data_IF_669121877461
#
_entry.id   IF_669121877461
#
_cell.length_a   1.000
_cell.length_b   1.000
_cell.length_c   1.000
_cell.angle_alpha   90.00
_cell.angle_beta   90.00
_cell.angle_gamma   90.00
#
_symmetry.space_group_name_H-M   'P 1'
#
loop_
_entity.id
_entity.type
_entity.pdbx_description
1 polymer ?
#
# COMPACT_ATOMS: atom_id res chain seq x y z
N UNK A 1 -50.81 11.28 8.41
CA UNK A 1 -49.78 11.67 8.35
C UNK A 1 -48.69 11.19 7.93
N UNK A 2 -48.77 11.81 6.07
CA UNK A 2 -47.84 11.37 5.03
C UNK A 2 -46.74 12.02 4.19
N UNK A 3 -47.14 13.36 5.34
CA UNK A 3 -46.64 14.55 4.16
C UNK A 3 -45.37 14.81 4.61
N UNK A 4 -44.90 14.34 5.75
CA UNK A 4 -43.21 15.49 5.85
C UNK A 4 -42.06 14.74 5.59
N UNK A 5 -41.89 13.30 4.90
CA UNK A 5 -41.11 12.93 4.47
C UNK A 5 -40.76 13.53 2.87
N UNK A 6 -42.01 13.66 1.68
CA UNK A 6 -41.67 14.47 0.85
C UNK A 6 -40.51 15.90 0.93
N UNK A 7 -41.49 16.75 2.35
CA UNK A 7 -40.96 17.76 2.63
C UNK A 7 -39.21 17.76 2.59
N UNK A 8 -39.06 16.95 3.68
CA UNK A 8 -37.35 16.93 4.01
C UNK A 8 -36.35 16.65 2.91
N UNK A 9 -37.15 15.48 1.99
CA UNK A 9 -36.28 14.93 1.03
C UNK A 9 -35.77 16.41 -0.06
N UNK A 10 -37.12 17.27 -0.32
CA UNK A 10 -37.36 18.85 -1.19
C UNK A 10 -36.24 19.28 -0.72
N UNK A 11 -36.23 19.55 1.26
CA UNK A 11 -35.23 20.46 1.18
C UNK A 11 -33.80 20.18 1.46
N UNK A 12 -33.79 18.89 1.69
CA UNK A 12 -32.33 18.10 1.37
C UNK A 12 -31.42 18.26 -0.26
N UNK A 13 -32.27 18.03 -0.83
CA UNK A 13 -32.18 18.49 -2.58
C UNK A 13 -32.01 19.80 -2.77
N UNK A 14 -32.79 21.01 -1.98
CA UNK A 14 -32.82 21.87 -2.09
C UNK A 14 -31.20 22.81 -1.52
N UNK A 15 -31.14 22.25 -0.33
CA UNK A 15 -29.78 22.73 1.13
C UNK A 15 -28.28 22.18 -0.27
N UNK A 16 -28.72 20.87 -0.83
CA UNK A 16 -27.38 20.21 -1.81
C UNK A 16 -27.01 21.39 -2.70
N UNK A 17 -28.75 21.82 -3.73
CA UNK A 17 -28.48 22.73 -4.84
C UNK A 17 -28.30 24.60 -4.25
N UNK A 18 -28.28 24.20 -3.05
CA UNK A 18 -27.95 25.79 -2.44
C UNK A 18 -25.89 25.32 -2.41
N UNK A 19 -25.69 24.82 -1.65
CA UNK A 19 -24.21 24.22 -1.08
C UNK A 19 -23.80 24.03 -2.77
N UNK A 20 -24.56 23.35 -3.80
CA UNK A 20 -23.34 23.21 -5.10
C UNK A 20 -23.89 24.58 -6.14
N UNK A 21 -24.60 25.79 -5.76
CA UNK A 21 -24.97 26.94 -6.45
C UNK A 21 -23.86 27.74 -6.54
N UNK A 22 -22.66 27.52 -5.33
CA UNK A 22 -21.47 28.77 -5.06
C UNK A 22 -19.86 27.83 -5.17
N UNK A 23 -20.46 26.17 -5.48
CA UNK A 23 -18.73 25.60 -5.18
C UNK A 23 -18.98 24.97 -7.05
N UNK A 24 -17.65 25.92 -7.28
CA UNK A 24 -16.88 24.85 -8.54
C UNK A 24 -16.13 23.25 -8.00
N UNK A 25 -17.18 22.47 -9.11
CA UNK A 25 -16.63 20.99 -8.49
C UNK A 25 -15.28 20.71 -8.43
N UNK A 26 -15.60 19.77 -7.09
CA UNK A 26 -14.20 19.72 -6.61
C UNK A 26 -13.53 18.98 -7.60
N UNK A 27 -11.75 19.51 -7.98
CA UNK A 27 -11.12 18.84 -8.86
C UNK A 27 -11.03 17.66 -8.15
N UNK A 28 -10.78 16.44 -9.11
CA UNK A 28 -10.54 15.09 -8.46
C UNK A 28 -9.62 14.62 -9.52
N UNK A 29 -8.90 13.18 -9.05
CA UNK A 29 -8.00 12.87 -9.79
C UNK A 29 -9.06 11.19 -10.26
N UNK A 30 -9.39 10.78 -11.53
CA UNK A 30 -10.31 9.48 -11.89
C UNK A 30 -8.65 8.42 -11.74
N UNK A 31 -9.02 7.40 -11.66
CA UNK A 31 -8.56 6.18 -11.63
C UNK A 31 -9.19 5.45 -12.80
N UNK A 32 -9.87 5.94 -13.69
CA UNK A 32 -10.05 5.65 -15.20
C UNK A 32 -10.62 4.03 -15.17
N UNK A 33 -11.69 3.55 -13.75
CA UNK A 33 -12.50 2.72 -13.79
C UNK A 33 -13.79 2.94 -12.95
N UNK A 34 -14.82 2.76 -13.06
CA UNK A 34 -15.93 3.10 -13.01
C UNK A 34 -16.05 2.36 -11.44
N UNK A 35 -15.63 1.72 -11.66
CA UNK A 35 -15.54 0.25 -10.42
C UNK A 35 -14.66 0.77 -9.08
N UNK A 36 -13.96 1.55 -9.50
CA UNK A 36 -13.26 2.32 -8.04
C UNK A 36 -13.79 4.12 -8.39
N UNK A 37 -13.77 4.50 -9.28
CA UNK A 37 -14.22 6.08 -9.51
C UNK A 37 -15.64 6.31 -8.67
N UNK A 38 -16.53 5.62 -8.85
CA UNK A 38 -18.17 5.24 -8.10
C UNK A 38 -17.59 4.97 -7.01
N UNK A 39 -16.27 4.76 -6.11
CA UNK A 39 -16.33 4.97 -4.91
C UNK A 39 -15.95 6.08 -4.15
N UNK A 40 -16.01 7.39 -5.27
CA UNK A 40 -15.98 8.18 -4.40
C UNK A 40 -17.24 9.37 -4.77
N UNK A 41 -17.44 10.57 -3.86
CA UNK A 41 -18.83 10.97 -4.10
C UNK A 41 -18.96 12.12 -5.47
N UNK A 42 -17.63 12.50 -5.72
CA UNK A 42 -17.43 13.45 -6.96
C UNK A 42 -16.73 12.59 -7.94
N UNK A 43 -16.72 10.83 -8.24
CA UNK A 43 -16.68 10.42 -9.25
C UNK A 43 -14.57 10.34 -9.21
N UNK A 44 -14.13 10.67 -8.43
CA UNK A 44 -12.29 10.21 -8.44
C UNK A 44 -12.13 10.53 -7.14
N UNK A 45 -10.53 10.79 -7.18
CA UNK A 45 -10.04 10.81 -5.81
C UNK A 45 -9.89 12.00 -5.78
N UNK A 46 -10.40 13.23 -4.60
CA UNK A 46 -10.79 14.58 -4.47
C UNK A 46 -8.94 14.95 -4.45
N UNK A 47 -8.82 16.12 -5.29
CA UNK A 47 -7.58 17.21 -5.04
C UNK A 47 -8.17 18.00 -3.85
N UNK A 48 -6.98 18.50 -3.49
CA UNK A 48 -6.41 19.69 -2.07
C UNK A 48 -7.44 18.93 -1.04
N UNK A 49 -6.95 17.99 -0.95
CA UNK A 49 -7.34 16.93 0.61
C UNK A 49 -5.67 16.64 0.61
N UNK A 50 -5.93 15.82 1.84
CA UNK A 50 -4.76 14.82 2.17
C UNK A 50 -5.55 13.27 2.56
N UNK A 51 -4.66 12.16 1.82
CA UNK A 51 -5.26 10.81 1.92
C UNK A 51 -4.12 9.86 2.79
N UNK A 52 -4.57 9.11 3.90
CA UNK A 52 -3.98 8.18 4.36
C UNK A 52 -3.60 6.97 3.75
N UNK A 53 -2.51 6.29 3.57
CA UNK A 53 -1.98 5.06 2.86
C UNK A 53 -1.06 4.21 3.76
N UNK A 54 -1.24 3.19 3.76
CA UNK A 54 -0.83 2.10 4.83
C UNK A 54 -0.18 0.65 4.18
N UNK A 55 0.74 0.11 4.91
CA UNK A 55 0.40 -1.37 4.76
C UNK A 55 -0.06 -2.38 5.71
N UNK A 56 0.35 -3.68 5.87
CA UNK A 56 0.55 -4.57 6.57
C UNK A 56 1.23 -5.53 7.17
N UNK A 57 1.56 -5.80 8.07
CA UNK A 57 2.55 -7.23 8.72
C UNK A 57 4.17 -5.97 7.95
N UNK A 58 4.71 -6.59 7.21
CA UNK A 58 6.34 -5.82 7.14
C UNK A 58 6.30 -4.46 6.08
N UNK A 59 5.14 -4.29 5.35
CA UNK A 59 4.56 -2.92 4.77
C UNK A 59 4.20 -1.81 6.05
N UNK A 60 4.26 -2.43 7.22
CA UNK A 60 4.21 -1.14 8.00
C UNK A 60 5.65 -0.52 8.73
N UNK A 61 6.78 -1.46 8.03
CA UNK A 61 8.07 -0.79 8.40
C UNK A 61 8.86 -0.60 7.52
N UNK A 62 8.54 -1.28 6.18
CA UNK A 62 9.26 -0.91 4.86
C UNK A 62 8.56 0.11 3.86
N UNK A 63 7.11 0.00 3.95
CA UNK A 63 6.27 1.03 2.95
C UNK A 63 6.86 0.66 2.02
N UNK A 64 7.25 -0.20 1.11
CA UNK A 64 7.45 -0.46 0.03
C UNK A 64 6.24 0.14 -0.99
N UNK A 65 5.33 -1.21 -0.68
CA UNK A 65 4.43 -1.32 -1.95
C UNK A 65 3.45 0.11 -1.28
N UNK A 66 2.62 0.79 -0.33
CA UNK A 66 2.20 2.01 -0.07
C UNK A 66 2.86 3.07 -0.65
N UNK A 67 4.07 3.28 -0.83
CA UNK A 67 5.39 4.45 -1.46
C UNK A 67 5.21 3.93 -2.92
N UNK A 68 5.18 2.79 -3.45
CA UNK A 68 5.03 2.55 -4.54
C UNK A 68 3.47 3.72 -5.52
N UNK A 69 2.71 2.88 -4.75
CA UNK A 69 0.99 3.65 -5.10
C UNK A 69 0.89 4.71 -5.03
N UNK A 70 1.54 5.18 -3.87
CA UNK A 70 1.33 6.29 -3.79
C UNK A 70 2.00 7.13 -4.68
N UNK A 71 3.19 6.97 -5.16
CA UNK A 71 4.09 7.65 -6.09
C UNK A 71 2.97 7.84 -7.58
N UNK A 72 2.37 6.46 -8.12
CA UNK A 72 1.86 6.35 -8.66
C UNK A 72 0.47 7.38 -8.84
N UNK A 73 -0.47 7.49 -7.55
CA UNK A 73 -1.41 8.06 -7.48
C UNK A 73 -1.35 9.44 -7.91
N UNK A 74 0.28 9.87 -7.16
CA UNK A 74 0.18 11.23 -7.40
C UNK A 74 0.75 11.68 -8.74
N UNK A 75 1.33 10.52 -9.50
CA UNK A 75 2.05 10.83 -11.05
C UNK A 75 1.31 11.94 -11.71
N UNK A 76 0.11 11.96 -11.94
CA UNK A 76 -0.62 12.99 -12.56
C UNK A 76 -0.68 14.84 -12.54
N UNK A 77 -0.39 14.51 -11.31
CA UNK A 77 0.07 15.91 -10.50
C UNK A 77 1.45 16.32 -10.93
N UNK A 78 2.40 15.86 -10.87
CA UNK A 78 3.83 16.14 -11.26
C UNK A 78 3.89 16.59 -12.23
N UNK A 79 2.85 16.77 -13.41
CA UNK A 79 3.07 17.49 -14.19
C UNK A 79 2.57 18.99 -14.23
N UNK A 80 2.17 19.08 -13.11
CA UNK A 80 1.64 20.49 -12.64
C UNK A 80 2.09 21.25 -11.67
N UNK A 81 3.40 20.69 -10.93
CA UNK A 81 4.51 21.53 -9.88
C UNK A 81 5.29 20.44 -9.61
N UNK A 82 5.68 20.57 -8.64
CA UNK A 82 6.90 20.06 -7.86
C UNK A 82 6.09 18.72 -6.87
N UNK A 83 6.45 17.48 -6.41
CA UNK A 83 6.23 16.76 -5.55
C UNK A 83 7.18 16.81 -4.73
N UNK A 84 6.59 16.89 -2.97
CA UNK A 84 7.72 16.60 -2.40
C UNK A 84 7.67 15.37 -1.57
N UNK A 85 8.58 14.89 -1.34
CA UNK A 85 8.74 13.91 -0.57
C UNK A 85 9.46 13.95 1.02
N UNK A 86 8.94 13.83 2.24
CA UNK A 86 9.09 13.90 3.49
C UNK A 86 9.58 13.02 4.11
N UNK A 87 10.73 12.27 4.28
CA UNK A 87 11.01 11.24 5.12
C UNK A 87 12.24 11.13 6.03
N UNK A 88 11.55 10.48 6.98
CA UNK A 88 12.70 10.30 7.76
C UNK A 88 14.15 9.13 7.94
N UNK A 89 13.67 8.26 6.80
CA UNK A 89 14.92 7.28 6.63
C UNK A 89 15.51 8.24 5.09
N UNK A 90 16.29 8.10 4.73
CA UNK A 90 16.87 8.12 2.82
C UNK A 90 16.69 6.89 2.53
N UNK A 91 15.79 6.25 2.39
CA UNK A 91 15.62 5.12 1.69
C UNK A 91 14.97 5.20 1.05
N UNK A 92 14.28 6.03 0.55
CA UNK A 92 13.20 6.01 -1.37
C UNK A 92 14.34 5.96 -2.27
N UNK A 93 14.07 4.70 -2.51
CA UNK A 93 14.95 4.44 -3.92
C UNK A 93 14.36 4.88 -5.59
N UNK A 94 14.51 6.54 -5.71
CA UNK A 94 14.43 7.09 -6.85
C UNK A 94 14.54 6.62 -8.17
N UNK A 95 15.30 5.67 -8.05
CA UNK A 95 15.39 4.66 -9.77
C UNK A 95 14.40 4.12 -9.72
N UNK A 96 13.51 3.56 -9.09
CA UNK A 96 12.77 2.64 -8.94
C UNK A 96 11.55 3.03 -8.87
N UNK A 97 11.45 4.83 -8.50
CA UNK A 97 10.51 5.41 -8.98
C UNK A 97 10.14 5.70 -10.51
N UNK A 98 11.51 5.84 -11.14
CA UNK A 98 11.72 6.26 -12.53
C UNK A 98 11.29 5.21 -13.02
N UNK A 99 11.40 4.02 -13.27
CA UNK A 99 11.16 2.50 -13.39
C UNK A 99 9.53 2.67 -13.38
N UNK A 100 8.75 2.92 -12.78
CA UNK A 100 7.32 3.16 -12.51
C UNK A 100 6.41 4.37 -13.00
N UNK A 101 7.70 4.78 -14.28
CA UNK A 101 7.20 6.28 -15.09
C UNK A 101 7.06 7.52 -14.00
N UNK A 102 7.36 7.43 -12.79
CA UNK A 102 7.51 8.85 -12.00
C UNK A 102 8.52 9.49 -12.65
N UNK A 103 8.17 10.55 -12.85
CA UNK A 103 8.71 11.82 -13.40
C UNK A 103 9.86 12.42 -12.41
N UNK A 104 10.54 11.56 -11.96
CA UNK A 104 12.01 12.00 -10.93
C UNK A 104 12.63 13.55 -10.69
N UNK A 105 12.38 13.82 -12.55
CA UNK A 105 12.86 15.25 -12.68
C UNK A 105 11.94 16.61 -11.31
N UNK A 106 10.81 16.07 -10.99
CA UNK A 106 9.75 17.03 -10.46
C UNK A 106 9.53 16.86 -8.87
N UNK A 107 10.55 15.48 -8.62
CA UNK A 107 10.84 14.90 -7.16
C UNK A 107 11.55 15.85 -6.21
N UNK A 108 11.28 16.44 -5.42
CA UNK A 108 12.41 16.92 -3.82
C UNK A 108 12.03 15.70 -3.45
N UNK A 109 13.18 15.65 -2.58
CA UNK A 109 13.31 14.46 -1.27
C UNK A 109 13.92 15.43 -0.17
N UNK A 110 13.31 15.04 1.33
CA UNK A 110 13.64 15.87 2.38
C UNK A 110 13.60 14.85 3.34
N UNK A 111 14.31 14.82 4.29
CA UNK A 111 14.73 14.25 5.02
C UNK A 111 14.81 14.68 6.49
N UNK A 112 13.52 14.62 7.35
CA UNK A 112 13.71 15.24 8.77
C UNK A 112 14.47 14.41 9.15
N UNK A 113 14.34 15.28 10.40
CA UNK A 113 14.85 14.20 11.75
C UNK A 113 13.87 13.57 12.58
N UNK A 114 12.67 13.72 12.77
CA UNK A 114 11.70 13.25 13.73
C UNK A 114 10.20 13.25 13.26
N UNK A 115 9.07 12.91 13.62
CA UNK A 115 8.13 12.58 13.55
C UNK A 115 7.61 13.88 12.75
N UNK A 116 7.85 14.74 14.06
CA UNK A 116 6.92 15.99 14.52
C UNK A 116 7.50 17.12 13.04
N UNK A 117 8.94 17.09 12.86
CA UNK A 117 9.63 17.63 11.65
C UNK A 117 9.02 16.76 10.41
N UNK A 118 8.91 15.59 10.26
CA UNK A 118 7.85 15.21 8.66
C UNK A 118 6.51 15.97 8.72
N UNK A 119 5.88 16.18 9.62
CA UNK A 119 3.99 16.71 10.03
C UNK A 119 4.20 18.09 9.55
N UNK A 120 5.63 18.78 9.72
CA UNK A 120 5.48 20.19 9.89
C UNK A 120 6.13 20.61 8.09
N UNK A 121 6.74 19.66 7.94
CA UNK A 121 7.40 20.10 6.67
C UNK A 121 6.73 19.58 5.80
N UNK A 122 5.82 18.81 5.81
CA UNK A 122 4.69 18.20 4.60
C UNK A 122 3.91 19.10 4.91
N UNK A 123 3.34 19.92 6.16
CA UNK A 123 2.21 21.29 5.87
C UNK A 123 2.36 22.22 5.07
N UNK A 124 3.92 22.75 5.56
CA UNK A 124 4.78 23.56 4.93
C UNK A 124 5.01 23.64 3.01
N UNK A 125 5.29 22.28 2.70
CA UNK A 125 5.08 21.78 0.92
C UNK A 125 3.75 21.60 0.15
N UNK A 126 2.76 21.57 1.69
CA UNK A 126 1.32 21.22 0.61
C UNK A 126 0.84 23.09 1.01
N UNK A 127 1.04 23.49 1.58
CA UNK A 127 0.70 25.17 1.62
C UNK A 127 1.73 26.34 0.86
N UNK A 128 2.42 25.87 0.25
CA UNK A 128 3.78 26.27 -1.01
C UNK A 128 3.21 26.19 -2.13
N UNK A 129 3.61 27.85 -3.02
CA UNK A 129 3.29 27.39 -4.25
C UNK A 129 3.97 26.79 -5.45
N UNK A 130 3.41 26.21 -6.31
CA UNK A 130 4.17 25.45 -7.13
C UNK A 130 4.32 23.67 -6.71
N UNK A 131 4.58 23.48 -5.36
CA UNK A 131 3.79 22.19 -4.94
C UNK A 131 2.71 21.88 -5.33
N UNK A 132 2.60 20.57 -6.43
CA UNK A 132 1.13 19.99 -6.73
C UNK A 132 0.78 18.92 -5.88
N UNK A 133 1.67 18.12 -4.98
CA UNK A 133 1.53 16.91 -4.09
C UNK A 133 2.82 16.96 -3.34
N UNK A 134 2.29 16.19 -2.07
CA UNK A 134 3.64 16.29 -1.12
C UNK A 134 3.18 14.95 -0.19
N UNK A 135 4.44 13.74 0.14
CA UNK A 135 4.46 12.88 0.95
C UNK A 135 4.97 12.68 1.76
N UNK A 136 4.14 12.12 3.03
CA UNK A 136 5.21 12.43 4.57
C UNK A 136 5.03 10.92 4.96
N UNK A 137 6.36 10.69 5.28
CA UNK A 137 6.39 9.33 6.03
C UNK A 137 6.20 9.51 7.39
N UNK A 138 5.10 8.66 8.51
CA UNK A 138 4.87 9.18 10.06
C UNK A 138 4.03 7.76 10.42
N UNK A 139 3.83 7.20 11.63
CA UNK A 139 3.18 6.40 12.13
C UNK A 139 1.45 6.82 11.95
N UNK A 140 1.72 8.08 12.81
CA UNK A 140 -0.15 8.57 12.78
C UNK A 140 -0.08 10.18 12.98
N UNK A 141 -0.38 11.13 12.69
CA UNK A 141 -0.48 12.42 12.76
C UNK A 141 -2.01 12.43 13.93
N UNK A 142 -1.76 12.81 14.94
CA UNK A 142 -2.76 13.38 16.19
C UNK A 142 -3.77 14.27 15.22
N UNK A 143 -4.96 14.51 15.81
CA UNK A 143 -6.15 15.27 15.55
C UNK A 143 -5.75 16.77 15.02
N UNK A 144 -4.79 17.63 15.76
CA UNK A 144 -4.23 18.73 15.29
C UNK A 144 -3.69 19.09 14.41
N UNK A 145 -2.66 18.39 13.71
CA UNK A 145 -1.88 17.86 12.86
C UNK A 145 -2.60 17.55 11.42
N UNK A 146 -3.72 16.57 11.77
CA UNK A 146 -4.26 15.92 10.55
C UNK A 146 -5.33 17.07 10.28
N UNK A 147 -5.59 18.34 11.36
CA UNK A 147 -6.60 19.77 11.18
C UNK A 147 -5.80 20.14 10.12
N UNK A 148 -4.58 20.91 10.69
CA UNK A 148 -3.50 21.33 9.61
C UNK A 148 -2.87 21.01 8.33
N UNK A 149 -2.86 19.53 7.95
CA UNK A 149 -2.44 19.18 6.69
C UNK A 149 -3.95 19.42 5.55
N UNK A 150 -4.75 19.33 6.16
CA UNK A 150 -6.42 19.63 5.20
C UNK A 150 -6.47 20.86 5.42
N UNK A 151 -6.08 22.08 6.01
CA UNK A 151 -6.15 23.52 5.85
C UNK A 151 -5.27 23.75 5.29
N UNK A 152 -3.46 22.93 4.77
CA UNK A 152 -2.27 23.57 4.00
C UNK A 152 -3.18 23.00 2.85
N UNK A 153 -3.45 21.92 2.73
CA UNK A 153 -4.24 21.51 1.22
C UNK A 153 -5.05 22.49 0.47
N UNK A 154 -5.78 22.89 1.70
CA UNK A 154 -7.30 23.26 0.70
C UNK A 154 -6.28 24.87 0.56
N UNK A 155 -5.45 25.87 1.05
CA UNK A 155 -5.08 27.11 1.17
C UNK A 155 -4.56 27.07 -0.41
N UNK A 156 -3.61 26.28 -1.15
CA UNK A 156 -3.12 26.68 -2.29
C UNK A 156 -3.98 24.85 -3.38
N UNK A 157 -4.43 23.94 -2.97
CA UNK A 157 -4.98 22.97 -3.69
C UNK A 157 -4.41 21.80 -3.98
N UNK A 158 -2.85 21.66 -3.19
CA UNK A 158 -2.36 20.83 -2.92
C UNK A 158 -2.41 19.32 -2.67
N UNK A 159 -2.12 18.22 -2.96
CA UNK A 159 -2.83 17.21 -2.31
C UNK A 159 -1.95 16.04 -1.83
N UNK A 160 -2.51 15.75 -0.93
CA UNK A 160 -1.14 15.36 0.11
C UNK A 160 -1.92 13.74 0.51
N UNK A 161 -0.76 12.96 0.55
CA UNK A 161 -0.22 11.58 1.42
C UNK A 161 0.62 11.35 2.59
N UNK A 162 -0.28 10.34 3.99
CA UNK A 162 0.72 10.33 4.33
C UNK A 162 1.02 9.08 4.42
N UNK A 163 1.96 8.72 4.46
CA UNK A 163 2.52 7.28 4.14
C UNK A 163 2.71 6.77 6.34
N UNK A 164 1.82 5.63 6.60
CA UNK A 164 1.73 4.96 7.81
C UNK A 164 2.90 4.33 7.71
N UNK A 165 4.17 5.08 8.22
CA UNK A 165 5.17 3.72 8.41
C UNK A 165 5.58 3.80 9.77
N UNK A 166 5.52 3.07 10.66
CA UNK A 166 6.13 2.58 12.32
C UNK A 166 8.01 3.13 11.87
N UNK A 167 8.35 3.93 12.84
CA UNK A 167 9.66 3.53 12.86
C UNK A 167 10.33 1.84 13.21
N UNK A 168 11.59 1.52 12.67
CA UNK A 168 11.98 1.00 13.27
C UNK A 168 12.53 0.57 14.09
N UNK A 169 12.09 -0.73 14.60
CA UNK A 169 12.70 -1.44 16.24
C UNK A 169 11.54 -0.51 17.32
N UNK A 170 10.85 0.12 16.57
CA UNK A 170 10.10 0.81 17.87
C UNK A 170 8.65 -0.73 18.34
N UNK A 171 8.80 -0.14 19.74
CA UNK A 171 7.78 -1.03 20.30
C UNK A 171 6.66 -1.63 19.76
N UNK A 172 6.03 -2.91 19.60
CA UNK A 172 4.93 -3.06 19.15
C UNK A 172 3.42 -3.16 19.83
N UNK A 173 3.73 -1.76 20.00
CA UNK A 173 2.42 -1.22 20.30
C UNK A 173 1.54 -1.14 19.65
N UNK A 174 -0.21 -1.66 20.31
CA UNK A 174 -1.16 -1.39 19.14
C UNK A 174 -1.50 0.26 18.77
N UNK A 175 -1.20 0.13 16.98
CA UNK A 175 -1.46 1.10 15.96
C UNK A 175 -2.67 2.45 17.16
N UNK A 176 -1.91 3.50 17.11
CA UNK A 176 -2.61 4.53 17.57
C UNK A 176 -3.74 4.70 16.75
N UNK A 177 -4.67 4.25 17.01
CA UNK A 177 -5.81 4.33 15.81
C UNK A 177 -6.53 5.68 16.59
N UNK A 178 -5.35 7.04 16.16
CA UNK A 178 -5.58 8.40 17.11
C UNK A 178 -6.09 8.62 15.22
N UNK A 179 -7.33 8.37 15.31
CA UNK A 179 -8.15 9.05 13.89
C UNK A 179 -8.14 9.98 13.05
N UNK A 180 -7.64 9.45 11.93
CA UNK A 180 -7.52 9.98 10.61
C UNK A 180 -8.70 10.79 10.15
N UNK A 181 -10.03 11.41 11.31
CA UNK A 181 -11.05 11.74 11.14
C UNK A 181 -11.12 12.92 9.66
N UNK A 182 -9.57 13.63 9.81
CA UNK A 182 -9.30 14.88 8.40
C UNK A 182 -9.18 14.11 7.19
N UNK A 183 -8.10 12.96 7.24
CA UNK A 183 -8.01 13.01 5.92
C UNK A 183 -9.18 12.09 4.95
N UNK A 184 -9.53 12.58 3.81
CA UNK A 184 -10.60 12.40 2.65
C UNK A 184 -10.21 10.84 2.82
N UNK A 185 -9.33 10.04 2.84
CA UNK A 185 -9.71 8.40 2.07
C UNK A 185 -8.21 7.94 3.09
N UNK A 186 -8.78 6.69 3.42
CA UNK A 186 -8.09 5.61 4.11
C UNK A 186 -7.51 4.53 3.42
N UNK A 187 -6.27 4.29 3.27
CA UNK A 187 -6.05 2.80 2.26
C UNK A 187 -5.06 1.82 3.20
N UNK A 188 -5.32 0.85 2.49
CA UNK A 188 -4.32 -0.43 3.01
C UNK A 188 -4.10 -1.30 1.28
N UNK A 189 -2.44 -1.14 1.49
CA UNK A 189 -1.65 -1.29 -0.07
C UNK A 189 -0.76 -3.02 0.31
N UNK A 190 -1.40 -3.53 -0.50
CA UNK A 190 -0.23 -5.11 -0.08
C UNK A 190 -0.16 -4.94 -1.44
N UNK A 191 1.61 -6.05 -1.24
CA UNK A 191 1.59 -6.48 -2.92
C UNK A 191 0.87 -7.45 -3.46
N UNK A 192 0.86 -7.84 -4.50
CA UNK A 192 -0.22 -9.01 -5.23
C UNK A 192 0.49 -9.57 -6.27
N UNK A 193 0.50 -10.61 -6.39
CA UNK A 193 1.59 -11.54 -7.62
C UNK A 193 1.44 -11.28 -8.81
N UNK A 194 2.30 -10.44 -9.33
CA UNK A 194 2.85 -9.97 -11.05
C UNK A 194 2.44 -11.81 -12.39
N UNK A 195 1.59 -11.14 -13.23
CA UNK A 195 1.75 -12.13 -14.46
C UNK A 195 2.66 -11.53 -15.36
N UNK A 196 2.83 -12.83 -15.83
CA UNK A 196 4.00 -12.85 -17.39
C UNK A 196 3.13 -11.82 -18.45
N UNK A 197 3.47 -10.76 -19.18
CA UNK A 197 2.89 -10.80 -20.24
C UNK A 197 2.38 -11.79 -21.48
N UNK A 198 1.73 -12.13 -22.23
CA UNK A 198 1.08 -12.96 -23.07
C UNK A 198 1.99 -12.65 -24.39
N UNK A 199 3.25 -14.19 -24.33
CA UNK A 199 3.58 -14.20 -25.98
C UNK A 199 5.11 -13.85 -25.65
N UNK A 200 5.80 -13.49 -24.58
CA UNK A 200 7.14 -13.39 -24.40
C UNK A 200 7.89 -14.96 -23.55
N UNK A 201 8.37 -15.83 -24.57
CA UNK A 201 9.17 -16.89 -24.49
C UNK A 201 9.98 -17.13 -23.33
N UNK A 202 10.54 -17.01 -22.57
CA UNK A 202 11.38 -16.42 -21.45
C UNK A 202 12.82 -16.70 -21.93
N UNK A 203 13.80 -15.95 -21.86
CA UNK A 203 15.16 -15.95 -21.85
C UNK A 203 15.70 -16.44 -20.97
N UNK A 204 15.22 -17.38 -19.89
CA UNK A 204 15.23 -18.18 -18.63
C UNK A 204 15.08 -17.38 -17.33
N UNK A 205 15.10 -16.21 -17.36
CA UNK A 205 14.32 -15.16 -16.48
C UNK A 205 13.04 -14.98 -15.89
N UNK A 206 12.98 -15.09 -14.89
CA UNK A 206 11.13 -15.02 -14.50
C UNK A 206 10.50 -13.90 -14.75
N UNK A 207 10.01 -14.27 -16.07
CA UNK A 207 9.34 -13.08 -16.86
C UNK A 207 7.98 -12.16 -15.82
N UNK A 208 8.71 -11.30 -15.16
CA UNK A 208 7.86 -10.62 -14.63
C UNK A 208 7.05 -9.47 -15.22
N UNK A 209 5.84 -9.77 -15.21
CA UNK A 209 5.20 -8.94 -15.75
C UNK A 209 4.79 -7.53 -14.53
N UNK A 210 4.23 -6.94 -15.03
CA UNK A 210 3.86 -5.18 -14.19
C UNK A 210 3.45 -5.43 -13.09
N UNK A 211 4.15 -4.65 -12.20
CA UNK A 211 3.48 -5.07 -10.63
C UNK A 211 2.07 -4.83 -10.14
N UNK A 212 1.41 -5.51 -9.29
CA UNK A 212 0.36 -5.57 -8.92
C UNK A 212 0.02 -5.18 -7.21
N UNK A 213 -0.78 -4.74 -7.10
CA UNK A 213 -0.93 -4.35 -5.83
C UNK A 213 -2.83 -4.83 -4.95
N UNK A 214 -2.51 -5.76 -4.24
CA UNK A 214 -3.97 -5.49 -3.48
C UNK A 214 -4.33 -4.25 -2.76
N UNK A 215 -4.94 -3.17 -3.12
CA UNK A 215 -5.89 -1.91 -3.11
C UNK A 215 -7.35 -1.81 -2.34
N UNK A 216 -7.13 -1.89 -0.94
CA UNK A 216 -8.39 -1.78 0.28
C UNK A 216 -8.31 -0.17 0.64
N UNK A 217 -9.30 0.63 0.05
CA UNK A 217 -10.17 1.30 0.12
C UNK A 217 -10.70 1.57 1.88
N UNK A 218 -10.26 1.34 2.77
CA UNK A 218 -10.84 1.17 4.29
C UNK A 218 -11.71 2.59 4.57
N UNK A 219 -11.67 3.82 4.52
CA UNK A 219 -12.65 4.66 4.42
C UNK A 219 -12.43 5.67 3.19
N UNK A 220 -13.87 6.32 2.98
CA UNK A 220 -13.64 7.40 2.16
C UNK A 220 -14.95 8.54 2.74
N UNK A 221 -14.35 9.81 2.81
CA UNK A 221 -15.38 10.81 3.39
C UNK A 221 -16.36 10.86 2.27
N UNK A 222 -17.46 10.86 3.08
CA UNK A 222 -18.82 10.35 2.02
C UNK A 222 -19.08 9.38 0.90
N UNK A 223 -18.28 8.91 0.98
CA UNK A 223 -18.10 7.85 0.07
C UNK A 223 -17.86 5.98 0.12
N UNK A 224 -17.54 5.37 -0.62
CA UNK A 224 -17.80 3.84 0.20
C UNK A 224 -16.70 2.90 0.24
N UNK A 225 -16.24 2.15 0.50
CA UNK A 225 -15.47 1.05 0.92
C UNK A 225 -14.79 0.48 -0.75
N UNK A 226 -13.99 -0.57 -0.56
CA UNK A 226 -13.46 -1.42 -1.37
C UNK A 226 -12.84 -2.14 -1.59
N UNK A 227 -12.35 -2.81 -2.22
CA UNK A 227 -10.96 -3.59 -3.09
C UNK A 227 -10.50 -4.50 -4.04
N UNK A 228 -9.47 -4.40 -4.11
CA UNK A 228 -9.06 -4.57 -5.70
C UNK A 228 -7.43 -5.02 -6.24
N UNK A 229 -7.48 -5.51 -7.04
CA UNK A 229 -5.95 -5.91 -7.42
C UNK A 229 -5.93 -4.79 -8.81
N UNK A 230 -4.77 -4.12 -8.41
CA UNK A 230 -4.41 -3.06 -9.46
C UNK A 230 -3.17 -3.43 -9.94
N UNK A 231 -3.36 -3.50 -11.41
CA UNK A 231 -1.85 -3.46 -12.07
C UNK A 231 -1.24 -1.80 -12.69
N UNK A 232 0.45 -2.09 -12.73
CA UNK A 232 0.46 -0.67 -13.23
C UNK A 232 0.27 -0.94 -14.58
N UNK A 233 -0.18 0.37 -15.27
CA UNK A 233 -0.38 0.95 -16.68
C UNK A 233 1.18 1.48 -17.13
N UNK A 234 1.47 1.20 -18.08
CA UNK A 234 2.60 2.18 -18.93
C UNK A 234 1.44 4.09 -19.32
N UNK A 235 2.40 5.19 -19.72
CA UNK A 235 1.89 6.03 -20.30
C UNK A 235 1.07 5.68 -21.73
N UNK A 236 1.94 4.35 -22.35
CA UNK A 236 1.66 4.26 -23.75
C UNK A 236 -0.22 3.85 -23.50
N UNK A 237 -0.54 3.05 -22.40
CA UNK A 237 -1.93 2.40 -21.82
C UNK A 237 -3.02 3.25 -21.22
N UNK A 238 -2.58 4.85 -21.92
CA UNK A 238 -3.77 5.38 -20.90
C UNK A 238 -3.04 6.52 -20.18
N UNK A 239 -3.75 7.25 -20.09
CA UNK A 239 -3.72 8.81 -19.03
C UNK A 239 -3.71 8.08 -17.18
N UNK A 240 -3.94 7.27 -17.27
CA UNK A 240 -4.27 6.60 -15.67
C UNK A 240 -3.23 5.76 -15.63
N UNK A 241 -2.90 5.75 -14.29
CA UNK A 241 -1.27 4.95 -13.60
C UNK A 241 -1.77 3.68 -13.59
N UNK A 242 -2.89 3.16 -13.24
CA UNK A 242 -3.41 1.93 -12.79
C UNK A 242 -4.67 1.04 -13.57
N UNK A 243 -4.05 0.15 -13.98
CA UNK A 243 -5.37 -0.96 -14.59
C UNK A 243 -6.12 -1.97 -13.43
N UNK A 244 -7.62 -1.75 -13.17
CA UNK A 244 -7.71 -2.64 -12.95
C UNK A 244 -7.98 -4.17 -13.08
N UNK A 245 -7.52 -5.26 -12.41
CA UNK A 245 -6.98 -6.99 -12.86
C UNK A 245 -8.47 -7.38 -13.17
N UNK A 246 -9.23 -8.07 -13.73
CA UNK A 246 -10.58 -8.73 -13.63
C UNK A 246 -10.12 -9.71 -12.89
N UNK A 247 -10.93 -10.54 -11.85
CA UNK A 247 -11.43 -11.72 -11.53
C UNK A 247 -10.94 -12.73 -11.73
N UNK A 248 -11.35 -13.00 -13.41
CA UNK A 248 -11.27 -13.76 -14.22
C UNK A 248 -10.17 -14.51 -14.56
N UNK A 249 -8.32 -13.64 -13.90
CA UNK A 249 -7.53 -13.67 -14.37
C UNK A 249 -6.44 -14.41 -13.66
N UNK A 250 -7.54 -14.87 -12.14
CA UNK A 250 -6.90 -15.68 -10.99
C UNK A 250 -6.88 -17.20 -11.69
N UNK A 251 -6.02 -17.72 -12.73
CA UNK A 251 -5.86 -19.05 -12.51
C UNK A 251 -5.19 -19.54 -11.13
N UNK A 252 -6.22 -19.99 -10.71
CA UNK A 252 -5.57 -20.82 -9.44
C UNK A 252 -4.66 -21.88 -9.89
N UNK A 253 -3.30 -21.59 -10.00
CA UNK A 253 -2.89 -22.97 -10.36
C UNK A 253 -2.99 -24.09 -8.90
N UNK A 254 -3.53 -25.09 -9.14
CA UNK A 254 -3.95 -26.05 -8.14
C UNK A 254 -2.92 -26.35 -8.30
N UNK A 255 -2.18 -26.76 -6.65
CA UNK A 255 -0.95 -26.89 -6.20
C UNK A 255 -0.69 -28.66 -6.16
N UNK A 256 0.39 -28.58 -7.32
CA UNK A 256 0.88 -30.16 -7.76
C UNK A 256 0.81 -30.96 -6.55
N UNK A 257 -0.24 -31.86 -6.56
CA UNK A 257 -0.10 -32.67 -5.60
C UNK A 257 1.17 -33.38 -5.79
N UNK A 258 1.85 -33.76 -4.40
CA UNK A 258 3.38 -34.39 -4.70
C UNK A 258 3.43 -35.45 -4.86
N UNK A 259 3.88 -36.31 -5.77
CA UNK A 259 4.18 -37.64 -5.56
C UNK A 259 4.20 -38.63 -4.60
N UNK A 260 2.91 -39.43 -4.50
CA UNK A 260 3.25 -40.18 -3.29
C UNK A 260 4.46 -41.43 -3.26
N UNK A 261 5.24 -41.85 -2.27
CA UNK A 261 5.97 -42.30 -2.60
C UNK A 261 5.63 -43.71 -3.13
N UNK A 262 6.52 -44.33 -3.90
CA UNK A 262 7.13 -45.73 -3.92
C UNK A 262 7.48 -46.86 -3.09
N UNK A 263 6.33 -47.27 -2.83
CA UNK A 263 6.70 -48.73 -2.07
C UNK A 263 7.70 -50.11 -3.09
N UNK A 264 8.84 -49.61 -1.89
CA UNK A 264 9.96 -50.38 -2.82
C UNK A 264 9.56 -51.79 -2.46
N UNK A 265 9.97 -52.61 -3.73
CA UNK A 265 10.12 -53.93 -3.33
C UNK A 265 10.80 -54.50 -2.89
N UNK A 266 10.71 -55.27 -2.00
CA UNK A 266 11.65 -55.96 -1.12
C UNK A 266 12.69 -57.49 -1.87
N UNK A 267 13.58 -57.22 -2.29
CA UNK A 267 14.49 -58.51 -2.85
C UNK A 267 15.03 -59.30 -1.49
N UNK A 268 14.96 -60.55 -1.64
CA UNK A 268 14.11 -61.76 -1.00
C UNK A 268 15.88 -62.87 -1.51
N UNK A 269 16.70 -62.35 -0.69
CA UNK A 269 17.90 -64.17 -1.23
C UNK A 269 18.81 -63.34 -0.40
N UNK A 270 20.07 -64.70 -0.22
CA UNK A 270 19.56 -65.07 1.62
C UNK A 270 21.00 -65.02 1.92
N UNK A 271 21.04 -65.25 3.48
CA UNK A 271 21.86 -65.93 4.38
C UNK A 271 23.08 -66.23 4.17
N UNK A 272 24.11 -65.90 4.14
CA UNK A 272 25.66 -66.32 3.90
C UNK A 272 26.75 -65.84 5.01
N UNK A 273 27.14 -66.96 6.29
CA UNK A 273 27.91 -66.94 6.33
C UNK A 273 28.41 -65.69 8.24
N UNK A 274 28.34 -65.68 8.87
CA UNK A 274 29.05 -65.69 9.98
C UNK A 274 29.46 -66.64 11.22
N UNK A 275 30.82 -67.09 11.36
CA UNK A 275 31.31 -67.68 12.45
C UNK A 275 32.30 -66.75 13.32
N UNK A 276 32.56 -66.48 14.46
CA UNK A 276 32.29 -65.43 15.62
C UNK A 276 33.63 -65.40 15.99
N UNK A 277 33.69 -64.15 17.79
CA UNK A 277 34.19 -63.92 18.87
C UNK A 277 33.61 -62.97 19.49
N UNK A 278 33.12 -63.34 20.16
CA UNK A 278 34.13 -63.28 21.89
C UNK A 278 34.71 -62.08 22.25
N UNK A 279 34.20 -61.18 22.66
CA UNK A 279 33.72 -61.08 24.09
C UNK A 279 34.80 -59.07 24.41
N UNK A 280 34.48 -58.79 25.86
CA UNK A 280 34.10 -58.75 26.84
C UNK A 280 33.42 -57.44 27.79
N UNK A 281 31.94 -57.55 28.17
CA UNK A 281 31.95 -57.57 29.59
C UNK A 281 32.60 -55.97 30.12
N UNK A 282 32.42 -55.23 31.13
CA UNK A 282 31.41 -54.77 32.07
C UNK A 282 31.17 -53.37 31.94
N UNK A 283 30.43 -52.59 33.51
CA UNK A 283 30.28 -52.00 34.09
C UNK A 283 30.43 -50.58 34.19
N UNK A 284 29.48 -49.77 33.78
CA UNK A 284 28.71 -49.15 34.85
C UNK A 284 29.85 -48.48 36.22
N UNK A 285 29.35 -47.61 36.89
CA UNK A 285 28.43 -46.29 36.93
C UNK A 285 29.26 -45.08 37.30
N UNK A 286 27.92 -43.79 37.09
CA UNK A 286 27.42 -43.10 37.82
C UNK A 286 29.03 -42.17 38.25
N UNK A 287 28.02 -40.56 38.27
CA UNK A 287 28.18 -39.64 39.32
C UNK A 287 29.18 -38.83 38.53
N UNK A 288 28.84 -37.44 38.71
CA UNK A 288 27.97 -36.77 38.71
C UNK A 288 28.61 -35.29 38.77
N UNK A 289 27.84 -34.08 38.74
CA UNK A 289 27.57 -32.61 38.65
C UNK A 289 28.64 -31.75 39.05
N UNK A 290 28.38 -30.94 38.49
CA UNK A 290 28.96 -29.64 39.04
C UNK A 290 30.04 -28.38 37.94
N UNK A 291 29.55 -27.89 36.79
CA UNK A 291 29.32 -26.07 37.79
C UNK A 291 30.08 -25.42 37.47
N UNK A 292 30.77 -24.52 36.25
CA UNK A 292 31.01 -22.83 36.93
C UNK A 292 32.15 -22.44 36.81
N UNK A 293 32.80 -22.35 35.00
CA UNK A 293 33.36 -21.06 35.07
C UNK A 293 32.88 -21.13 33.70
#
# INVERSE_FOLDING_TARGET
>A
MAGAKPALSALRAQIAALEAGTRTPPSVLPFGDPRIDGCFPAGGLPRGGWHEVGGAGLEEETSAAPAAFSALMLRPLAARGAVVWVMRRADLHAPGLAGLGFPTGRLIQVRARDEAEVLSVLEDALATVGVAAAIGEAESPDLKAGRRLQLACERRGATGVLLRRRPYGGAAGKIREVSGAAAQTRWRIAAAPSQPPPGLPGLGLPDLGPPRWRVELERCRGGRPGAWILEQAEAADGPHPFRLVSKLADHDVAAEAAPAPSVGFADSSPRGGAAPSVGFADSSPRGGAANAA
#
